data_IF_441179660310
#
_entry.id   IF_441179660310
#
_cell.length_a   1.000
_cell.length_b   1.000
_cell.length_c   1.000
_cell.angle_alpha   90.00
_cell.angle_beta   90.00
_cell.angle_gamma   90.00
#
_symmetry.space_group_name_H-M   'P 1'
#
loop_
_entity.id
_entity.type
_entity.pdbx_description
1 polymer ?
#
# COMPACT_ATOMS: atom_id res chain seq x y z
N UNK A 1 -10.15 -4.36 -13.26
CA UNK A 1 -8.86 -4.41 -12.30
C UNK A 1 -8.82 -5.88 -11.96
N UNK A 2 -7.83 -6.33 -11.34
CA UNK A 2 -7.82 -7.76 -10.94
C UNK A 2 -6.76 -7.62 -9.53
N UNK A 3 -7.62 -8.04 -8.44
CA UNK A 3 -6.95 -7.81 -7.40
C UNK A 3 -5.60 -8.51 -6.87
N UNK A 4 -4.66 -7.48 -5.84
CA UNK A 4 -3.62 -8.14 -5.86
C UNK A 4 -3.77 -9.82 -4.78
N UNK A 5 -2.73 -10.44 -5.51
CA UNK A 5 -2.68 -12.18 -4.63
C UNK A 5 -2.40 -11.76 -3.18
N UNK A 6 -3.45 -12.26 -2.32
CA UNK A 6 -3.69 -11.91 -0.88
C UNK A 6 -4.50 -11.18 -0.58
N UNK A 7 -5.20 -10.89 -1.24
CA UNK A 7 -6.31 -10.08 -1.07
C UNK A 7 -8.00 -10.83 -1.11
N UNK A 8 -7.76 -11.79 -2.08
CA UNK A 8 -9.36 -12.55 -1.94
C UNK A 8 -8.62 -13.99 -1.74
N UNK A 9 -7.42 -14.20 -1.41
CA UNK A 9 -7.09 -15.32 -0.93
C UNK A 9 -7.51 -15.77 0.72
N UNK A 10 -7.81 -17.02 1.07
CA UNK A 10 -7.53 -17.56 2.32
C UNK A 10 -6.12 -16.76 3.00
N UNK A 11 -6.19 -16.19 4.07
CA UNK A 11 -5.30 -15.55 4.90
C UNK A 11 -3.93 -16.70 5.64
N UNK A 12 -2.80 -16.12 5.56
CA UNK A 12 -1.94 -17.92 6.02
C UNK A 12 -1.64 -17.53 7.24
N UNK A 13 -0.99 -18.18 7.73
CA UNK A 13 -0.93 -18.37 9.43
C UNK A 13 -0.30 -17.52 10.02
N UNK A 14 1.08 -16.89 9.42
CA UNK A 14 1.58 -15.43 9.79
C UNK A 14 1.16 -14.93 8.95
N UNK A 15 1.39 -13.10 9.69
CA UNK A 15 1.15 -11.92 9.06
C UNK A 15 1.92 -10.91 9.50
N UNK A 16 2.96 -10.48 8.26
CA UNK A 16 3.58 -9.19 8.91
C UNK A 16 3.11 -7.86 8.30
N UNK A 17 2.76 -6.79 9.09
CA UNK A 17 2.09 -5.21 8.46
C UNK A 17 2.81 -4.56 8.91
N UNK A 18 3.56 -4.05 7.94
CA UNK A 18 4.29 -2.73 8.32
C UNK A 18 3.90 -1.39 7.75
N UNK A 19 3.60 -0.16 8.26
CA UNK A 19 3.30 1.00 7.81
C UNK A 19 4.68 1.69 7.65
N UNK A 20 4.95 2.36 6.52
CA UNK A 20 5.94 3.46 6.67
C UNK A 20 5.06 5.29 6.23
N UNK A 21 5.80 5.70 7.04
CA UNK A 21 5.27 7.30 6.73
C UNK A 21 6.79 8.15 6.09
N UNK A 22 6.26 8.91 5.23
CA UNK A 22 7.62 9.81 3.99
C UNK A 22 7.76 10.95 4.90
N UNK A 23 8.56 11.18 5.46
CA UNK A 23 8.22 12.69 6.38
C UNK A 23 9.13 13.63 5.51
N UNK A 24 10.37 13.71 4.56
CA UNK A 24 11.03 14.11 3.38
C UNK A 24 11.38 13.97 2.61
N UNK A 25 10.95 12.68 1.57
CA UNK A 25 11.16 12.54 -0.03
C UNK A 25 10.47 13.25 -0.39
N UNK A 26 11.20 14.19 -1.48
CA UNK A 26 10.39 14.22 -2.89
C UNK A 26 9.95 13.28 -3.73
N UNK A 27 8.94 12.86 -3.29
CA UNK A 27 8.04 11.92 -4.12
C UNK A 27 7.37 12.45 -4.94
N UNK A 28 8.12 12.13 -6.19
CA UNK A 28 7.24 12.37 -7.29
C UNK A 28 6.04 10.83 -7.69
N UNK A 29 5.10 11.27 -8.52
CA UNK A 29 4.26 9.76 -8.99
C UNK A 29 5.10 8.51 -9.23
N UNK A 30 6.25 8.75 -9.92
CA UNK A 30 7.50 7.86 -10.73
C UNK A 30 8.02 7.10 -9.46
N UNK A 31 8.42 7.49 -8.08
CA UNK A 31 8.71 7.00 -7.19
C UNK A 31 7.81 5.96 -6.22
N UNK A 32 6.35 6.29 -6.41
CA UNK A 32 5.83 5.70 -5.76
C UNK A 32 5.10 4.82 -6.51
N UNK A 33 5.11 5.15 -7.85
CA UNK A 33 4.68 4.13 -8.39
C UNK A 33 5.50 3.10 -8.51
N UNK A 34 6.59 3.55 -8.76
CA UNK A 34 8.16 2.09 -8.27
C UNK A 34 8.41 1.43 -7.38
N UNK A 35 7.90 2.05 -6.37
CA UNK A 35 7.75 1.41 -4.99
C UNK A 35 6.83 0.66 -5.03
N UNK A 36 5.59 0.55 -5.40
CA UNK A 36 4.55 -0.89 -5.40
C UNK A 36 5.14 -1.38 -6.21
N UNK A 37 5.42 -0.71 -7.77
CA UNK A 37 5.79 -1.97 -8.75
C UNK A 37 7.24 -3.19 -8.21
N UNK A 38 8.10 -2.52 -7.22
CA UNK A 38 9.27 -3.24 -7.01
C UNK A 38 9.29 -4.12 -5.96
N UNK A 39 8.23 -3.90 -5.02
CA UNK A 39 8.12 -4.45 -3.72
C UNK A 39 7.39 -5.25 -3.68
N UNK A 40 6.46 -6.30 -4.58
CA UNK A 40 6.05 -7.52 -4.44
C UNK A 40 7.68 -8.36 -5.04
N UNK A 41 8.51 -7.49 -6.20
CA UNK A 41 9.17 -8.40 -6.68
C UNK A 41 10.46 -8.19 -5.55
N UNK A 42 10.71 -7.64 -4.87
CA UNK A 42 11.93 -8.07 -3.35
C UNK A 42 11.60 -8.61 -2.39
N UNK A 43 10.06 -8.65 -2.18
CA UNK A 43 9.40 -9.61 -1.59
C UNK A 43 9.74 -11.17 -1.49
N UNK A 44 9.29 -11.48 -2.92
CA UNK A 44 9.61 -12.55 -3.55
C UNK A 44 11.01 -13.12 -3.60
N UNK A 45 11.96 -12.62 -4.10
CA UNK A 45 13.48 -12.37 -4.08
C UNK A 45 13.98 -13.54 -2.33
N UNK A 46 13.52 -12.29 -1.53
CA UNK A 46 13.86 -12.68 0.05
C UNK A 46 13.01 -14.10 0.54
N UNK A 47 12.07 -13.94 0.30
CA UNK A 47 11.39 -15.50 0.62
C UNK A 47 11.55 -16.62 -0.08
N UNK A 48 12.39 -16.39 -1.34
CA UNK A 48 13.37 -17.78 -1.76
C UNK A 48 11.92 -18.53 -2.34
N UNK A 49 11.77 -19.49 -2.23
CA UNK A 49 10.76 -21.06 -2.55
C UNK A 49 9.55 -20.94 -2.10
N UNK A 50 9.54 -20.15 -0.30
CA UNK A 50 8.14 -19.63 0.27
C UNK A 50 7.38 -19.22 -0.58
N UNK A 51 5.61 -19.98 -0.44
CA UNK A 51 4.59 -19.29 -1.29
C UNK A 51 4.30 -18.26 -0.10
N UNK A 52 4.47 -17.27 -0.53
CA UNK A 52 3.95 -15.86 0.25
C UNK A 52 3.17 -15.02 -0.45
N UNK A 53 2.51 -14.15 0.11
CA UNK A 53 1.43 -13.12 -0.64
C UNK A 53 2.69 -11.67 -0.35
N UNK A 54 2.83 -10.90 -0.73
CA UNK A 54 3.18 -9.23 -0.79
C UNK A 54 1.79 -8.59 -0.93
N UNK A 55 1.48 -7.86 -0.61
CA UNK A 55 0.79 -6.75 -1.04
C UNK A 55 0.69 -5.26 -0.66
N UNK A 56 0.76 -4.22 -1.42
CA UNK A 56 1.18 -3.09 -1.24
C UNK A 56 0.03 -2.14 -1.37
N UNK A 57 -0.86 -1.30 -0.23
CA UNK A 57 -0.96 -0.13 -0.11
C UNK A 57 -1.08 1.36 -0.07
N UNK A 58 -1.53 2.09 -0.68
CA UNK A 58 -0.80 3.75 -0.80
C UNK A 58 -1.67 4.11 0.00
N UNK A 59 -1.82 5.01 1.23
CA UNK A 59 -2.58 5.38 2.28
C UNK A 59 -2.95 7.12 1.40
N UNK A 60 -4.11 7.77 2.59
CA UNK A 60 -4.71 8.78 1.48
C UNK A 60 -3.90 9.81 1.37
N UNK A 61 -2.94 9.99 2.18
CA UNK A 61 -1.77 10.70 2.11
C UNK A 61 -0.65 10.74 0.93
N UNK A 62 -0.44 9.53 0.99
CA UNK A 62 0.23 9.71 -0.92
C UNK A 62 -0.50 10.26 -1.87
N UNK A 63 -2.04 9.89 -2.02
CA UNK A 63 -2.63 10.71 -3.20
C UNK A 63 -2.65 12.54 -3.21
N UNK A 64 -2.55 13.16 -2.16
CA UNK A 64 -2.11 14.38 -1.41
C UNK A 64 -0.64 14.66 -2.10
N UNK A 65 0.52 13.82 -1.72
CA UNK A 65 1.52 14.21 -2.71
C UNK A 65 1.71 13.83 -3.88
N UNK A 66 0.89 13.10 -4.61
CA UNK A 66 1.18 12.94 -5.69
C UNK A 66 0.63 13.81 -6.95
N UNK A 67 -0.95 14.34 -6.16
CA UNK A 67 -1.78 15.07 -7.34
C UNK A 67 -2.02 15.69 -6.86
N UNK A 68 -1.11 17.18 -5.85
CA UNK A 68 -2.50 17.85 -4.95
C UNK A 68 -3.18 18.83 -5.51
N UNK A 69 -3.53 18.97 -6.75
CA UNK A 69 -4.41 19.50 -7.43
C UNK A 69 -5.52 18.69 -7.48
N UNK A 70 -5.72 17.78 -6.91
CA UNK A 70 -6.87 16.40 -7.35
C UNK A 70 -7.55 16.17 -6.25
N UNK A 71 -8.83 15.78 -6.17
CA UNK A 71 -9.26 14.86 -4.70
C UNK A 71 -8.54 13.49 -4.62
N UNK A 72 -8.51 12.80 -3.77
CA UNK A 72 -8.17 11.85 -3.68
C UNK A 72 -9.56 10.19 -4.18
N UNK A 73 -8.88 9.76 -4.93
CA UNK A 73 -9.91 8.75 -6.08
C UNK A 73 -10.82 8.36 -4.96
N UNK A 74 -12.21 8.20 -5.17
CA UNK A 74 -13.43 7.00 -4.30
C UNK A 74 -13.69 7.94 -3.09
N UNK A 75 -13.20 9.03 -2.65
CA UNK A 75 -13.58 9.52 -1.84
C UNK A 75 -12.62 8.31 -0.59
N UNK A 76 -11.30 7.98 -0.66
CA UNK A 76 -10.78 7.21 0.12
C UNK A 76 -10.18 8.19 1.20
N UNK A 77 -10.51 8.45 2.47
CA UNK A 77 -10.14 8.98 3.29
C UNK A 77 -9.38 8.26 4.78
N UNK A 78 -9.15 9.23 5.43
CA UNK A 78 -8.63 8.72 6.92
C UNK A 78 -10.36 8.88 7.87
N UNK A 79 -10.42 7.39 8.38
CA UNK A 79 -11.75 7.42 9.30
C UNK A 79 -11.84 8.44 10.06
N UNK A 80 -12.63 8.69 10.06
CA UNK A 80 -13.03 9.87 11.62
C UNK A 80 -13.23 9.53 12.59
N UNK A 81 -12.87 10.26 13.92
CA UNK A 81 -12.24 9.90 15.07
C UNK A 81 -14.20 8.79 15.36
N UNK A 82 -14.92 9.06 15.22
CA UNK A 82 -16.28 8.57 15.68
C UNK A 82 -16.29 7.18 14.78
N UNK A 83 -16.05 7.14 13.69
CA UNK A 83 -16.09 6.25 12.98
C UNK A 83 -15.68 5.16 13.53
N UNK A 84 -14.30 5.20 14.14
CA UNK A 84 -13.34 4.16 14.80
C UNK A 84 -13.89 3.92 16.00
N UNK A 85 -14.48 4.01 16.61
CA UNK A 85 -15.05 3.58 17.81
C UNK A 85 -16.72 2.97 17.48
N UNK A 86 -17.02 2.83 17.04
CA UNK A 86 -18.49 1.98 16.22
C UNK A 86 -19.47 2.22 15.95
#
# INVERSE_FOLDING_TARGET
MQAQAGVLNPPKRHTLIQVYNFDDLPLVTMNVARIGAQTPGMASEIAGKEKHYAVIGFGPMTWIWLTPDKPVPGGFRAFDETEIEG
#
